data_IF_535714364086
#
_entry.id   IF_535714364086
#
_cell.length_a   1.000
_cell.length_b   1.000
_cell.length_c   1.000
_cell.angle_alpha   90.00
_cell.angle_beta   90.00
_cell.angle_gamma   90.00
#
_symmetry.space_group_name_H-M   'P 1'
#
loop_
_entity.id
_entity.type
_entity.pdbx_description
1 polymer ?
#
# COMPACT_ATOMS: atom_id res chain seq x y z
N UNK A 1 2.74 3.80 -24.30
CA UNK A 1 3.49 4.48 -24.55
C UNK A 1 4.33 4.82 -23.23
N UNK A 2 5.74 5.46 -22.69
CA UNK A 2 6.15 5.80 -21.77
C UNK A 2 5.65 7.22 -21.46
N UNK A 3 5.43 7.82 -20.14
CA UNK A 3 5.05 9.30 -20.12
C UNK A 3 6.26 9.81 -19.97
N UNK A 4 6.69 11.39 -20.42
CA UNK A 4 7.37 11.96 -20.15
C UNK A 4 7.12 12.73 -18.48
N UNK A 5 7.63 12.44 -17.10
CA UNK A 5 7.50 13.21 -16.53
C UNK A 5 7.71 15.09 -16.05
N UNK A 6 8.28 15.48 -17.02
CA UNK A 6 8.58 16.83 -17.22
C UNK A 6 7.73 17.64 -18.31
N UNK A 7 6.87 16.61 -18.84
CA UNK A 7 6.32 17.50 -19.95
C UNK A 7 4.61 17.25 -19.60
N UNK A 8 4.16 16.40 -18.52
CA UNK A 8 3.05 15.95 -18.22
C UNK A 8 2.73 17.01 -16.99
N UNK A 9 1.57 17.59 -17.44
CA UNK A 9 1.06 18.18 -16.42
C UNK A 9 -0.35 17.57 -15.46
N UNK A 10 0.24 17.66 -14.26
CA UNK A 10 -0.89 17.36 -13.20
C UNK A 10 -2.24 17.78 -13.51
N UNK A 11 -3.20 16.26 -13.14
CA UNK A 11 -4.28 16.02 -13.11
C UNK A 11 -4.93 16.65 -11.84
N UNK A 12 -6.11 17.44 -11.84
CA UNK A 12 -7.07 17.64 -10.16
C UNK A 12 -7.15 19.32 -9.91
N UNK A 13 -7.63 19.42 -8.86
CA UNK A 13 -8.28 20.57 -8.35
C UNK A 13 -7.80 20.94 -7.64
N UNK A 14 -6.77 20.51 -6.49
CA UNK A 14 -5.74 20.55 -5.79
C UNK A 14 -4.13 21.92 -6.62
N UNK A 15 -4.24 22.97 -5.51
CA UNK A 15 -3.00 23.55 -6.01
C UNK A 15 -2.07 23.09 -4.98
N UNK A 16 -0.52 22.69 -5.13
CA UNK A 16 0.38 22.54 -4.36
C UNK A 16 0.99 23.71 -3.60
N UNK A 17 2.16 23.54 -3.28
CA UNK A 17 3.03 24.44 -3.04
C UNK A 17 3.94 25.32 -3.98
N UNK A 18 4.57 26.55 -4.44
CA UNK A 18 5.53 26.97 -5.03
C UNK A 18 6.64 25.84 -4.54
N UNK A 19 6.82 25.49 -3.81
CA UNK A 19 8.10 24.88 -3.59
C UNK A 19 8.13 23.41 -3.98
N UNK A 20 6.86 22.31 -3.68
CA UNK A 20 6.40 21.41 -4.55
C UNK A 20 6.74 21.34 -5.81
N UNK A 21 6.61 22.34 -6.93
CA UNK A 21 6.53 22.39 -8.02
C UNK A 21 8.02 22.87 -8.69
N UNK A 22 8.70 23.41 -7.58
CA UNK A 22 10.02 23.70 -8.12
C UNK A 22 10.74 22.56 -7.85
N UNK A 23 11.24 21.87 -6.66
CA UNK A 23 11.48 20.70 -6.01
C UNK A 23 10.93 19.44 -7.28
N UNK A 24 9.74 19.25 -7.52
CA UNK A 24 9.51 17.90 -8.06
C UNK A 24 9.95 18.04 -9.71
N UNK A 25 9.79 19.20 -10.20
CA UNK A 25 10.93 19.76 -11.31
C UNK A 25 12.20 19.09 -11.17
N UNK A 26 12.95 19.63 -10.97
CA UNK A 26 14.10 19.44 -9.90
C UNK A 26 14.59 17.56 -9.89
N UNK A 27 13.76 17.26 -8.99
CA UNK A 27 13.71 15.62 -8.84
C UNK A 27 13.91 15.19 -10.24
N UNK A 28 13.03 15.25 -11.05
CA UNK A 28 12.67 14.75 -12.65
C UNK A 28 14.05 14.71 -13.50
N UNK A 29 14.74 15.84 -13.41
CA UNK A 29 16.09 16.26 -14.15
C UNK A 29 17.01 15.13 -13.28
N UNK A 30 17.01 15.32 -11.86
CA UNK A 30 18.32 14.86 -11.78
C UNK A 30 17.97 13.35 -11.78
N UNK A 31 16.76 12.59 -11.51
CA UNK A 31 16.98 10.97 -11.54
C UNK A 31 16.84 10.91 -13.15
N UNK A 32 16.85 11.96 -14.55
CA UNK A 32 17.55 11.57 -15.72
C UNK A 32 18.68 11.35 -15.60
N UNK A 33 19.43 12.88 -15.08
CA UNK A 33 21.00 13.21 -15.04
C UNK A 33 21.85 11.82 -13.79
N UNK A 34 21.33 11.58 -13.20
CA UNK A 34 21.81 10.53 -12.68
C UNK A 34 21.61 9.08 -12.46
N UNK A 35 20.93 8.68 -13.60
CA UNK A 35 21.08 7.62 -14.23
C UNK A 35 19.94 6.46 -13.54
N UNK A 36 18.94 7.39 -12.04
CA UNK A 36 18.00 6.74 -11.34
C UNK A 36 16.90 6.37 -12.26
N UNK A 37 16.35 7.04 -13.65
CA UNK A 37 14.97 6.75 -14.20
C UNK A 37 15.64 5.42 -15.43
N UNK A 38 16.60 4.91 -15.70
CA UNK A 38 17.18 3.89 -16.82
C UNK A 38 17.35 2.91 -15.41
N UNK A 39 17.73 3.34 -14.15
CA UNK A 39 18.32 1.85 -13.71
C UNK A 39 17.05 1.44 -13.04
N UNK A 40 15.83 2.16 -12.88
CA UNK A 40 14.78 1.54 -12.03
C UNK A 40 13.70 0.53 -13.22
N UNK A 41 12.92 -0.82 -12.83
CA UNK A 41 12.48 -1.45 -13.22
C UNK A 41 10.89 -0.85 -12.31
N UNK A 42 9.64 -1.69 -13.09
CA UNK A 42 8.58 -1.61 -12.10
C UNK A 42 8.78 -1.92 -10.63
N UNK A 43 7.56 -1.39 -10.14
CA UNK A 43 7.57 -2.39 -8.64
C UNK A 43 7.30 -3.92 -8.70
N UNK A 44 8.32 -5.08 -8.26
CA UNK A 44 7.98 -6.05 -8.62
C UNK A 44 7.90 -6.96 -7.02
N UNK A 45 8.01 -6.06 -5.78
CA UNK A 45 6.94 -6.97 -4.93
C UNK A 45 6.31 -5.63 -3.37
N UNK A 46 5.48 -5.98 -2.73
CA UNK A 46 4.83 -5.49 -1.85
C UNK A 46 5.31 -6.12 -0.17
N UNK A 47 5.70 -5.73 0.85
CA UNK A 47 6.07 -6.63 2.14
C UNK A 47 4.80 -5.92 3.04
N UNK A 48 4.20 -6.52 3.54
CA UNK A 48 3.26 -6.68 5.22
C UNK A 48 3.77 -7.38 5.94
N UNK A 49 4.17 -7.31 7.43
CA UNK A 49 4.32 -7.70 8.19
C UNK A 49 2.90 -8.10 9.52
N UNK A 50 3.53 -8.90 9.65
CA UNK A 50 2.24 -9.18 11.11
C UNK A 50 2.40 -10.01 12.16
N UNK A 51 1.89 -9.97 13.39
CA UNK A 51 2.55 -10.33 14.93
C UNK A 51 2.79 -12.21 14.45
N UNK A 52 3.62 -12.30 15.39
CA UNK A 52 3.98 -13.57 15.50
C UNK A 52 2.64 -14.91 15.68
N UNK A 53 2.72 -15.73 14.93
CA UNK A 53 1.70 -16.85 15.28
C UNK A 53 0.22 -16.31 13.98
N UNK A 54 0.05 -15.31 13.25
CA UNK A 54 -0.66 -14.38 12.55
C UNK A 54 -0.51 -14.81 11.09
N UNK A 55 0.51 -15.24 10.38
CA UNK A 55 0.54 -15.44 9.05
C UNK A 55 -0.13 -16.32 8.54
N UNK A 56 -0.54 -17.56 9.22
CA UNK A 56 -1.30 -18.47 8.42
C UNK A 56 -2.98 -18.27 8.68
N UNK A 57 -3.41 -17.70 9.58
CA UNK A 57 -4.57 -16.85 9.54
C UNK A 57 -4.96 -15.61 8.65
N UNK A 58 -3.75 -14.83 8.48
CA UNK A 58 -3.84 -13.86 7.30
C UNK A 58 -3.91 -14.15 5.51
N UNK A 59 -3.13 -15.42 5.50
CA UNK A 59 -3.09 -15.97 4.17
C UNK A 59 -4.57 -16.54 4.18
N UNK A 60 -5.14 -17.14 4.91
CA UNK A 60 -6.52 -17.14 4.45
C UNK A 60 -7.65 -16.26 4.25
N UNK A 61 -7.16 -14.95 4.72
CA UNK A 61 -7.99 -13.56 4.52
C UNK A 61 -7.69 -13.39 3.31
N UNK A 62 -6.09 -13.26 2.89
CA UNK A 62 -5.66 -12.58 1.54
C UNK A 62 -6.12 -13.94 0.13
N UNK A 63 -6.46 -15.19 0.74
CA UNK A 63 -6.45 -16.19 -0.55
C UNK A 63 -8.49 -15.40 -0.57
N UNK A 64 -9.13 -15.62 0.10
CA UNK A 64 -10.95 -15.18 0.31
C UNK A 64 -10.74 -13.64 -0.26
N UNK A 65 -10.14 -12.54 0.14
CA UNK A 65 -10.39 -11.10 0.02
C UNK A 65 -9.15 -10.55 -1.68
N UNK A 66 -8.72 -11.61 -1.88
CA UNK A 66 -7.58 -11.15 -2.91
C UNK A 66 -7.09 -12.47 -3.72
N UNK A 67 -6.77 -11.69 -4.44
CA UNK A 67 -5.81 -13.02 -5.73
C UNK A 67 -4.66 -13.37 -5.47
N UNK A 68 -4.15 -13.04 -4.17
CA UNK A 68 -2.54 -14.02 -3.64
C UNK A 68 -2.68 -15.27 -3.85
N UNK A 69 -2.11 -16.25 -3.91
CA UNK A 69 -1.67 -17.66 -3.29
C UNK A 69 -0.18 -17.77 -3.29
N UNK A 70 0.07 -18.28 -2.20
CA UNK A 70 0.95 -19.07 -1.81
C UNK A 70 1.86 -19.75 -2.17
N UNK A 71 3.40 -19.19 -2.48
CA UNK A 71 4.02 -19.66 -3.99
C UNK A 71 4.88 -20.62 -2.79
N UNK A 72 5.71 -19.75 -2.04
CA UNK A 72 7.09 -20.53 -1.19
C UNK A 72 7.10 -19.65 0.03
N UNK A 73 8.14 -20.64 1.04
CA UNK A 73 8.04 -20.12 2.40
C UNK A 73 9.70 -19.95 2.64
N UNK A 74 10.11 -19.64 3.02
CA UNK A 74 11.65 -18.90 3.95
C UNK A 74 11.48 -18.60 5.19
N UNK A 75 12.50 -19.59 6.34
CA UNK A 75 13.17 -19.07 7.30
C UNK A 75 14.34 -18.14 7.26
N UNK A 76 14.29 -17.69 7.93
CA UNK A 76 15.58 -16.55 8.08
C UNK A 76 15.97 -16.66 9.61
N UNK A 77 16.93 -15.58 9.95
CA UNK A 77 17.24 -15.95 11.73
C UNK A 77 16.26 -14.82 12.52
N UNK A 78 15.52 -14.24 11.59
CA UNK A 78 14.01 -13.45 12.36
C UNK A 78 12.83 -13.98 12.59
N UNK A 79 12.37 -14.10 10.84
CA UNK A 79 11.33 -14.38 10.64
C UNK A 79 11.23 -15.31 9.67
N UNK A 80 9.94 -15.80 9.57
CA UNK A 80 9.28 -17.02 8.35
C UNK A 80 8.83 -15.68 7.26
N UNK A 81 8.99 -16.11 6.11
CA UNK A 81 8.95 -14.98 4.98
C UNK A 81 7.92 -15.64 4.00
N UNK A 82 6.60 -15.35 3.35
CA UNK A 82 5.91 -16.02 2.94
C UNK A 82 6.07 -15.54 1.66
N UNK A 83 6.28 -15.97 0.57
CA UNK A 83 5.92 -15.72 -0.99
C UNK A 83 4.54 -15.42 -1.98
N UNK A 84 4.29 -14.85 -1.90
CA UNK A 84 2.25 -14.80 -2.34
C UNK A 84 2.66 -14.24 -4.14
N UNK A 85 1.91 -15.28 -4.94
CA UNK A 85 1.92 -14.18 -6.37
C UNK A 85 0.18 -14.30 -6.66
N UNK A 86 -0.01 -13.42 -7.44
CA UNK A 86 -1.37 -13.32 -8.02
C UNK A 86 -1.09 -13.72 -9.85
N UNK A 87 -0.34 -12.66 -10.18
CA UNK A 87 -0.07 -13.17 -12.05
C UNK A 87 1.27 -13.31 -12.11
N UNK A 88 2.74 -13.33 -13.17
CA UNK A 88 3.41 -13.19 -13.21
C UNK A 88 4.00 -11.90 -13.10
N UNK A 89 3.28 -11.60 -13.77
CA UNK A 89 3.50 -9.72 -14.37
C UNK A 89 3.24 -8.88 -13.04
N UNK A 90 2.34 -9.33 -11.70
CA UNK A 90 2.17 -7.93 -10.85
C UNK A 90 2.79 -8.20 -9.74
N UNK A 91 3.01 -7.38 -9.05
CA UNK A 91 4.27 -7.42 -7.89
C UNK A 91 4.11 -9.05 -6.72
N UNK A 92 4.97 -9.12 -6.42
CA UNK A 92 4.86 -10.23 -4.98
C UNK A 92 4.32 -10.00 -3.77
N UNK A 93 3.34 -10.57 -3.56
CA UNK A 93 2.81 -9.93 -1.84
C UNK A 93 3.70 -11.12 -0.82
N UNK A 94 4.66 -10.44 -0.24
CA UNK A 94 5.73 -10.61 0.85
C UNK A 94 4.97 -10.41 1.95
N UNK A 95 4.67 -12.17 3.17
CA UNK A 95 4.41 -11.41 4.11
C UNK A 95 5.75 -11.94 5.43
N UNK A 96 5.77 -11.23 6.13
CA UNK A 96 6.79 -11.27 7.20
C UNK A 96 5.81 -11.69 8.53
N UNK A 97 6.54 -12.72 9.16
CA UNK A 97 6.05 -13.01 10.40
C UNK A 97 7.53 -13.32 11.85
N UNK A 98 7.23 -12.85 12.46
CA UNK A 98 8.47 -12.92 13.58
C UNK A 98 8.53 -14.62 13.98
N UNK A 99 9.90 -14.65 14.37
CA UNK A 99 10.32 -16.11 14.99
C UNK A 99 9.75 -16.12 16.64
N UNK A 100 10.08 -14.89 17.29
CA UNK A 100 9.50 -14.56 18.28
C UNK A 100 8.54 -13.67 19.04
N UNK A 101 7.85 -13.70 19.65
CA UNK A 101 6.93 -12.73 20.25
C UNK A 101 7.52 -11.78 21.27
N UNK A 102 8.53 -11.74 21.31
CA UNK A 102 9.38 -10.87 22.32
C UNK A 102 10.47 -10.14 20.85
N UNK A 103 9.99 -10.16 19.53
CA UNK A 103 10.63 -9.61 18.50
C UNK A 103 10.78 -7.54 18.61
N UNK A 104 11.35 -7.12 18.68
CA UNK A 104 10.95 -5.79 18.53
C UNK A 104 12.25 -5.10 17.47
N UNK A 105 11.71 -4.54 16.70
CA UNK A 105 12.75 -3.21 15.95
C UNK A 105 12.43 -1.72 16.00
N UNK A 106 13.48 -1.08 15.07
CA UNK A 106 13.30 0.41 15.24
C UNK A 106 11.41 0.80 14.81
N UNK A 107 10.84 -0.17 14.14
CA UNK A 107 9.38 -0.04 13.38
C UNK A 107 8.62 -0.22 15.00
N UNK A 108 8.95 -1.13 15.02
CA UNK A 108 7.77 -2.03 16.32
C UNK A 108 7.69 -0.70 17.45
N UNK A 109 8.99 -0.13 17.74
CA UNK A 109 9.03 1.05 18.55
C UNK A 109 8.40 1.82 18.53
N UNK A 110 8.23 2.71 16.73
CA UNK A 110 7.57 3.45 16.61
C UNK A 110 6.10 3.04 16.54
N UNK A 111 5.55 2.00 16.25
CA UNK A 111 4.03 1.42 16.40
C UNK A 111 3.64 1.64 17.62
N UNK A 112 4.67 0.75 18.68
CA UNK A 112 4.42 1.30 20.05
C UNK A 112 3.95 2.76 20.84
N UNK A 113 4.05 3.67 19.96
CA UNK A 113 3.73 5.40 20.40
C UNK A 113 2.64 5.82 20.06
N UNK A 114 1.86 5.34 19.27
CA UNK A 114 0.37 5.28 19.18
C UNK A 114 -0.57 4.14 19.47
N UNK A 115 -1.69 4.83 20.05
CA UNK A 115 -2.63 3.91 20.81
C UNK A 115 -3.27 3.14 19.59
N UNK A 116 -3.66 3.32 18.98
CA UNK A 116 -4.30 2.18 17.98
C UNK A 116 -2.96 0.87 17.47
N UNK A 117 -2.24 1.54 17.22
CA UNK A 117 -1.01 0.48 16.54
C UNK A 117 -0.23 -0.75 17.66
N UNK A 118 -0.62 0.43 19.28
CA UNK A 118 0.61 -0.28 20.20
C UNK A 118 0.11 -1.74 20.72
N UNK A 119 -1.31 -2.26 20.14
CA UNK A 119 -2.04 -3.52 20.72
C UNK A 119 -1.04 -4.65 19.49
N UNK A 120 -0.95 -4.25 18.30
CA UNK A 120 0.07 -4.91 17.48
C UNK A 120 1.05 -4.37 16.91
N UNK A 121 1.71 -4.15 17.89
CA UNK A 121 3.26 -3.32 17.05
C UNK A 121 3.94 -3.87 16.09
N UNK A 122 4.26 -5.36 15.42
CA UNK A 122 4.94 -5.64 14.59
C UNK A 122 3.84 -5.56 13.26
N UNK A 123 2.69 -5.58 13.30
CA UNK A 123 1.73 -5.45 12.42
C UNK A 123 1.70 -3.96 11.38
N UNK A 124 1.73 -4.26 10.34
CA UNK A 124 2.10 -3.03 9.34
C UNK A 124 2.38 -3.33 7.95
N UNK A 125 1.99 -2.35 7.14
CA UNK A 125 2.89 -2.27 5.76
C UNK A 125 4.13 -1.88 5.94
N UNK A 126 4.89 -2.52 5.30
CA UNK A 126 6.91 -2.35 5.64
C UNK A 126 7.20 -1.30 4.55
N UNK A 127 6.63 -1.67 3.48
CA UNK A 127 7.29 -0.61 2.22
C UNK A 127 7.27 -1.72 0.83
N UNK A 128 7.52 -1.30 -0.37
CA UNK A 128 7.45 -1.71 -1.86
C UNK A 128 8.89 -2.10 -2.09
N UNK A 129 9.08 -2.76 -3.18
CA UNK A 129 10.88 -3.21 -3.64
C UNK A 129 10.39 -2.98 -5.40
N UNK A 130 11.20 -1.94 -6.04
CA UNK A 130 11.18 -1.93 -7.03
C UNK A 130 12.23 -2.87 -7.90
N UNK A 131 12.38 -3.64 -9.22
CA UNK A 131 13.40 -3.98 -9.87
C UNK A 131 14.58 -3.08 -10.24
N UNK A 132 15.13 -3.30 -10.50
CA UNK A 132 16.71 -2.50 -11.16
C UNK A 132 17.68 -3.69 -11.54
N UNK A 133 18.22 -2.79 -12.33
CA UNK A 133 19.38 -3.30 -13.19
C UNK A 133 20.90 -3.35 -12.58
N UNK A 134 21.30 -2.78 -11.58
CA UNK A 134 21.84 -2.89 -10.82
C UNK A 134 21.73 -2.14 -9.14
N UNK A 135 21.90 -2.97 -8.12
CA UNK A 135 21.50 -2.70 -6.91
C UNK A 135 22.35 -2.11 -6.08
N UNK A 136 23.68 -2.25 -6.35
CA UNK A 136 24.36 -1.83 -6.23
C UNK A 136 24.59 -0.12 -6.32
N UNK A 137 24.44 0.47 -7.50
CA UNK A 137 24.62 1.53 -8.46
C UNK A 137 23.08 2.14 -7.90
N UNK A 138 22.38 1.59 -7.93
CA UNK A 138 21.13 2.50 -7.48
C UNK A 138 21.28 2.95 -6.05
N UNK A 139 21.68 1.99 -5.08
CA UNK A 139 21.86 2.55 -3.93
C UNK A 139 23.20 3.65 -3.86
N UNK A 140 23.76 3.51 -4.14
CA UNK A 140 25.62 4.07 -4.00
C UNK A 140 24.71 5.72 -4.78
N UNK A 141 23.69 5.45 -5.48
CA UNK A 141 23.18 6.93 -6.64
C UNK A 141 22.38 7.80 -5.14
N UNK A 142 21.57 6.85 -4.82
CA UNK A 142 20.22 7.46 -3.78
C UNK A 142 21.35 7.60 -2.72
N UNK A 143 22.39 7.50 -2.23
CA UNK A 143 22.86 7.96 -0.48
C UNK A 143 23.62 9.46 -1.17
N UNK A 144 24.34 9.08 -2.89
CA UNK A 144 24.50 10.82 -3.33
C UNK A 144 23.38 12.23 -3.25
N UNK A 145 21.74 11.33 -3.17
CA UNK A 145 20.46 11.96 -2.76
C UNK A 145 20.49 11.69 -1.24
N UNK A 146 21.16 12.09 -0.32
CA UNK A 146 20.94 12.16 0.83
C UNK A 146 19.64 10.97 1.05
N UNK A 147 19.45 10.14 0.76
CA UNK A 147 18.63 8.87 1.33
C UNK A 147 19.35 7.87 2.07
N UNK A 148 19.29 7.25 3.00
CA UNK A 148 19.64 6.19 3.77
C UNK A 148 19.11 4.66 3.63
N UNK A 149 20.11 4.07 3.91
CA UNK A 149 19.88 2.70 3.49
C UNK A 149 19.99 1.60 5.21
N UNK A 150 19.29 0.58 5.46
CA UNK A 150 19.61 -0.08 6.20
C UNK A 150 21.75 -0.74 6.31
N UNK A 151 22.35 -0.95 6.42
CA UNK A 151 23.35 -1.87 6.21
C UNK A 151 23.41 -3.01 7.59
N UNK A 152 23.94 -3.46 7.56
CA UNK A 152 24.39 -4.80 8.28
C UNK A 152 25.06 -4.74 9.67
N UNK A 153 24.10 -4.30 10.96
CA UNK A 153 24.54 -4.06 12.12
C UNK A 153 23.35 -3.14 12.46
N UNK A 154 22.83 -2.36 11.85
CA UNK A 154 22.01 -1.47 11.87
C UNK A 154 20.87 -1.42 12.17
N UNK A 155 19.78 -2.83 11.98
CA UNK A 155 18.33 -3.36 12.00
C UNK A 155 18.95 -5.09 12.77
N UNK A 156 17.84 -5.18 13.21
CA UNK A 156 17.55 -6.61 13.98
C UNK A 156 16.94 -7.28 12.67
N UNK A 157 16.39 -7.23 11.55
CA UNK A 157 15.63 -7.86 10.93
C UNK A 157 16.49 -8.48 9.62
N UNK A 158 17.05 -9.25 9.48
CA UNK A 158 17.75 -10.00 8.82
C UNK A 158 17.13 -9.74 6.87
N UNK A 159 15.91 -9.70 7.20
CA UNK A 159 15.52 -9.51 5.85
C UNK A 159 15.37 -8.27 5.10
N UNK A 160 16.05 -7.13 5.79
CA UNK A 160 16.67 -5.71 5.22
C UNK A 160 18.05 -5.88 4.97
N UNK A 161 18.99 -7.15 5.33
CA UNK A 161 20.25 -6.78 5.24
C UNK A 161 20.69 -7.71 4.25
N UNK A 162 20.50 -8.69 4.54
CA UNK A 162 20.91 -10.43 4.36
C UNK A 162 20.49 -11.00 2.97
N UNK A 163 19.02 -10.74 2.78
CA UNK A 163 18.25 -10.62 2.01
C UNK A 163 19.02 -10.17 0.33
N UNK A 164 18.77 -10.24 -0.72
CA UNK A 164 19.03 -9.62 -2.25
C UNK A 164 18.48 -8.11 -2.28
N UNK A 165 17.56 -7.95 -1.28
CA UNK A 165 17.68 -6.40 -1.02
C UNK A 165 18.20 -5.26 -0.75
N UNK A 166 17.94 -4.37 -0.98
CA UNK A 166 18.51 -2.88 -0.65
C UNK A 166 17.46 -2.44 -0.11
N UNK A 167 17.07 -2.20 1.05
CA UNK A 167 16.20 -1.16 2.06
C UNK A 167 16.49 0.01 1.68
N UNK A 168 16.04 1.06 1.62
CA UNK A 168 15.93 2.67 2.79
C UNK A 168 15.70 2.53 4.08
N UNK A 169 16.40 3.05 4.40
CA UNK A 169 16.25 3.36 6.23
C UNK A 169 14.43 3.84 6.30
N UNK A 170 13.61 3.60 6.98
CA UNK A 170 12.50 4.07 6.97
C UNK A 170 11.85 5.58 6.77
N UNK A 171 11.59 6.07 6.26
CA UNK A 171 10.92 7.27 5.40
C UNK A 171 10.73 8.36 6.77
N UNK A 172 10.91 9.61 6.99
CA UNK A 172 10.48 9.86 8.20
C UNK A 172 9.38 10.41 7.92
N UNK A 173 8.81 10.69 6.55
CA UNK A 173 7.14 11.06 6.95
C UNK A 173 6.44 9.94 6.59
N UNK A 174 6.53 8.66 6.61
CA UNK A 174 5.69 7.58 6.63
C UNK A 174 6.41 6.50 6.85
N UNK A 175 7.17 6.51 7.27
CA UNK A 175 8.07 5.08 8.00
C UNK A 175 7.64 4.13 7.36
N UNK A 176 7.86 4.41 5.54
CA UNK A 176 7.50 2.59 4.62
C UNK A 176 8.98 3.29 4.09
N UNK A 177 9.58 1.66 3.39
CA UNK A 177 11.07 1.95 3.22
C UNK A 177 10.23 1.25 1.82
N UNK A 178 11.53 1.88 0.97
CA UNK A 178 11.62 1.74 -0.53
C UNK A 178 12.81 0.30 -0.91
N UNK A 179 12.26 -0.37 -1.32
CA UNK A 179 13.40 -1.95 -1.31
C UNK A 179 14.15 -1.86 -2.86
N UNK A 180 15.40 -2.30 -3.43
CA UNK A 180 15.33 -2.27 -4.73
C UNK A 180 16.13 -4.52 -5.07
N UNK A 181 15.44 -4.23 -6.17
CA UNK A 181 16.03 -6.07 -6.26
C UNK A 181 16.48 -6.06 -7.78
N UNK A 182 17.84 -6.64 -7.96
CA UNK A 182 18.56 -6.90 -9.23
C UNK A 182 18.26 -8.39 -10.04
N UNK A 183 17.81 -9.29 -8.57
CA UNK A 183 17.69 -10.66 -9.65
C UNK A 183 15.86 -10.34 -9.91
N UNK A 184 15.91 -11.52 -10.47
CA UNK A 184 14.67 -11.84 -10.51
C UNK A 184 13.63 -12.11 -9.66
N UNK A 185 12.56 -11.83 -9.02
CA UNK A 185 11.49 -11.77 -7.84
C UNK A 185 11.09 -13.02 -8.39
N UNK A 186 11.25 -13.66 -8.91
CA UNK A 186 10.62 -15.10 -8.97
C UNK A 186 11.60 -16.34 -8.95
N UNK A 187 12.75 -16.20 -8.68
CA UNK A 187 14.08 -16.58 -8.70
C UNK A 187 14.76 -16.72 -6.96
N UNK A 188 13.46 -17.16 -6.32
CA UNK A 188 13.71 -17.67 -4.31
C UNK A 188 15.46 -17.87 -4.24
N UNK A 189 15.73 -18.89 -5.32
CA UNK A 189 17.32 -19.18 -4.89
C UNK A 189 18.18 -18.00 -4.75
N UNK A 190 18.19 -17.27 -5.71
CA UNK A 190 19.04 -15.95 -6.17
C UNK A 190 18.37 -14.71 -4.35
N UNK A 191 17.03 -14.47 -4.23
CA UNK A 191 17.16 -13.89 -3.25
C UNK A 191 17.68 -14.02 -2.41
N UNK A 192 18.13 -15.03 -1.19
CA UNK A 192 18.75 -14.83 -0.29
C UNK A 192 17.45 -15.19 0.81
N UNK A 193 16.45 -15.40 1.02
CA UNK A 193 15.33 -15.55 2.00
C UNK A 193 15.22 -16.33 2.98
N UNK A 194 16.16 -16.98 2.82
CA UNK A 194 16.74 -17.61 4.28
C UNK A 194 16.28 -19.13 3.95
N UNK A 195 16.02 -20.27 5.29
CA UNK A 195 15.97 -21.59 4.69
C UNK A 195 14.81 -21.73 4.08
N UNK A 196 14.30 -22.57 3.15
CA UNK A 196 13.54 -22.95 2.24
C UNK A 196 12.25 -23.82 3.80
N UNK A 197 11.20 -23.54 3.09
CA UNK A 197 10.00 -24.77 4.11
C UNK A 197 8.73 -24.67 3.50
N UNK A 198 8.41 -25.65 3.57
CA UNK A 198 6.95 -26.55 3.31
C UNK A 198 6.20 -26.08 4.43
N UNK A 199 4.77 -25.55 3.73
CA UNK A 199 3.62 -25.77 4.73
C UNK A 199 2.87 -26.93 4.97
N UNK A 200 3.03 -27.00 6.57
CA UNK A 200 2.14 -28.17 7.22
C UNK A 200 0.98 -28.68 6.36
N UNK A 201 0.90 -29.78 5.48
CA UNK A 201 -0.60 -30.78 5.07
C UNK A 201 -1.49 -30.00 5.67
N UNK A 202 -2.21 -29.83 6.55
CA UNK A 202 -3.42 -29.64 7.26
C UNK A 202 -3.79 -27.79 6.72
N UNK A 203 -2.76 -27.07 6.86
CA UNK A 203 -2.49 -25.61 6.39
C UNK A 203 -3.00 -25.71 4.69
N UNK A 204 -2.02 -26.39 4.24
CA UNK A 204 -2.23 -26.61 2.78
C UNK A 204 -3.98 -26.80 2.64
N UNK A 205 -4.64 -27.73 2.86
CA UNK A 205 -5.58 -28.33 2.90
C UNK A 205 -6.73 -27.19 3.45
N UNK A 206 -6.54 -26.76 4.58
CA UNK A 206 -7.40 -25.57 4.65
C UNK A 206 -7.01 -24.33 3.87
N UNK A 207 -6.21 -24.21 2.97
CA UNK A 207 -6.20 -23.11 2.27
C UNK A 207 -6.93 -23.37 1.16
N UNK A 208 -6.45 -25.01 0.41
CA UNK A 208 -7.56 -25.25 -0.88
C UNK A 208 -9.09 -25.26 -0.40
N UNK A 209 -9.66 -25.26 0.42
CA UNK A 209 -10.68 -25.19 1.06
C UNK A 209 -11.50 -23.66 0.92
N UNK A 210 -10.68 -22.94 0.54
CA UNK A 210 -11.13 -21.13 0.68
C UNK A 210 -10.65 -21.09 -1.35
N UNK A 211 -9.65 -21.66 -1.46
CA UNK A 211 -9.56 -21.51 -2.89
C UNK A 211 -10.85 -22.30 -3.88
N UNK A 212 -11.06 -23.65 -3.46
CA UNK A 212 -12.48 -24.42 -4.17
C UNK A 212 -13.34 -23.05 -4.44
N UNK A 213 -13.81 -22.96 -2.78
CA UNK A 213 -14.97 -21.81 -2.37
C UNK A 213 -14.96 -20.51 -3.46
N UNK A 214 -13.82 -19.59 -3.68
CA UNK A 214 -13.43 -18.57 -4.47
C UNK A 214 -14.03 -19.18 -5.51
N UNK A 215 -13.04 -20.11 -6.09
CA UNK A 215 -13.53 -20.64 -7.80
C UNK A 215 -14.99 -20.48 -7.86
N UNK A 216 -15.77 -21.39 -6.98
CA UNK A 216 -17.28 -21.70 -6.91
C UNK A 216 -18.08 -20.44 -7.02
N UNK A 217 -17.74 -19.75 -6.71
CA UNK A 217 -17.92 -18.21 -6.30
C UNK A 217 -17.70 -17.36 -7.84
N UNK A 218 -16.40 -17.81 -8.91
CA UNK A 218 -16.06 -17.20 -9.46
C UNK A 218 -15.46 -16.12 -9.09
N UNK A 219 -14.69 -15.88 -7.98
CA UNK A 219 -14.31 -14.42 -7.36
C UNK A 219 -12.62 -14.26 -7.71
N UNK A 220 -11.85 -15.71 -8.07
CA UNK A 220 -10.76 -15.29 -8.56
C UNK A 220 -10.60 -14.98 -9.79
N UNK A 221 -11.98 -14.72 -10.86
CA UNK A 221 -11.89 -14.06 -12.27
C UNK A 221 -12.09 -12.61 -12.01
N UNK A 222 -12.77 -12.33 -10.68
CA UNK A 222 -13.13 -10.79 -10.72
C UNK A 222 -12.25 -9.65 -9.95
N UNK A 223 -11.83 -10.19 -9.13
CA UNK A 223 -10.28 -9.72 -8.32
C UNK A 223 -9.01 -9.43 -8.72
N UNK A 224 -8.44 -8.82 -9.56
CA UNK A 224 -7.54 -8.87 -10.08
C UNK A 224 -6.12 -8.89 -9.16
N UNK A 225 -5.73 -7.33 -9.36
CA UNK A 225 -4.62 -7.53 -8.80
C UNK A 225 -4.64 -6.21 -7.73
N UNK A 226 -3.54 -5.58 -7.23
CA UNK A 226 -3.01 -4.24 -6.45
C UNK A 226 -3.07 -3.24 -7.37
N UNK A 227 -4.51 -2.18 -7.65
CA UNK A 227 -4.71 -1.36 -8.36
C UNK A 227 -3.44 0.56 -7.64
N UNK A 228 -3.26 0.51 -6.31
CA UNK A 228 -2.67 1.70 -5.42
C UNK A 228 -2.83 0.88 -4.67
N UNK A 229 -1.65 2.10 -3.52
CA UNK A 229 -1.52 1.47 -1.87
C UNK A 229 -1.82 3.17 -1.81
N UNK A 230 -2.31 3.27 -0.87
CA UNK A 230 -2.45 4.77 0.15
C UNK A 230 -1.94 4.50 1.17
N UNK A 231 -1.30 5.62 1.48
CA UNK A 231 -0.16 6.05 2.69
C UNK A 231 -1.71 7.51 3.26
N UNK A 232 -1.10 7.46 4.80
CA UNK A 232 -2.07 9.03 5.45
C UNK A 232 -0.87 9.51 5.95
N UNK A 233 -0.70 10.46 6.07
CA UNK A 233 0.21 11.30 6.61
C UNK A 233 0.17 12.48 6.79
N UNK A 234 0.99 13.67 8.14
CA UNK A 234 0.01 14.44 8.66
C UNK A 234 0.09 15.93 8.06
N UNK A 235 -0.73 16.39 8.01
CA UNK A 235 -1.31 18.10 7.55
C UNK A 235 0.65 18.83 6.47
N UNK A 236 1.10 18.58 7.51
CA UNK A 236 2.52 19.58 7.47
C UNK A 236 3.58 18.86 6.34
N UNK A 237 3.52 17.46 6.18
CA UNK A 237 4.32 16.70 5.49
C UNK A 237 4.09 16.11 4.60
N UNK A 238 2.83 16.47 3.48
CA UNK A 238 2.11 16.25 2.43
C UNK A 238 3.19 16.08 1.46
N UNK A 239 3.38 17.05 0.95
CA UNK A 239 4.41 17.79 -0.24
C UNK A 239 5.88 17.18 -0.06
N UNK A 240 6.60 16.54 1.10
CA UNK A 240 7.65 16.62 1.34
C UNK A 240 8.05 14.86 1.28
N UNK A 241 6.74 13.95 2.02
CA UNK A 241 6.61 12.77 1.46
C UNK A 241 6.33 12.34 0.54
N UNK A 242 5.44 13.06 -0.99
CA UNK A 242 5.34 12.94 -2.19
C UNK A 242 7.14 13.39 -2.82
N UNK A 243 7.59 13.92 -2.54
CA UNK A 243 9.12 14.18 -3.26
C UNK A 243 10.04 13.88 -2.68
N UNK A 244 10.18 13.14 -1.14
CA UNK A 244 11.04 12.24 -0.79
C UNK A 244 10.82 11.17 -2.01
N UNK A 245 9.79 10.13 -1.94
CA UNK A 245 9.01 9.17 -2.72
C UNK A 245 9.54 9.41 -3.96
N UNK A 246 9.37 10.65 -4.80
CA UNK A 246 9.81 10.68 -6.31
C UNK A 246 11.13 10.73 -6.37
N UNK A 247 11.99 11.10 -5.29
CA UNK A 247 13.15 10.64 -5.56
C UNK A 247 13.89 9.54 -5.55
N UNK A 248 13.22 8.51 -4.83
CA UNK A 248 13.64 7.25 -5.09
C UNK A 248 12.64 6.25 -5.49
N UNK A 249 11.72 6.53 -6.70
CA UNK A 249 11.13 5.65 -7.68
C UNK A 249 11.09 6.76 -8.71
N UNK A 250 10.98 5.16 -10.00
CA UNK A 250 10.32 5.98 -11.45
C UNK A 250 8.73 6.22 -11.27
N UNK A 251 8.04 6.39 -10.36
CA UNK A 251 6.78 6.97 -10.79
C UNK A 251 7.01 8.36 -10.96
N UNK A 252 5.83 9.25 -11.49
CA UNK A 252 5.76 10.43 -11.60
C UNK A 252 4.41 11.12 -10.52
N UNK A 253 4.45 12.32 -10.57
CA UNK A 253 3.09 13.19 -10.04
C UNK A 253 1.86 12.99 -10.86
N UNK A 254 1.00 12.03 -10.77
CA UNK A 254 -0.23 12.44 -11.60
C UNK A 254 -1.21 13.79 -11.43
N UNK A 255 -1.54 13.57 -10.10
CA UNK A 255 -2.19 14.82 -9.96
C UNK A 255 -2.73 14.54 -8.47
N UNK A 256 -3.75 15.42 -7.83
CA UNK A 256 -4.14 15.85 -7.02
C UNK A 256 -5.83 16.33 -6.41
N UNK A 257 -6.37 15.97 -5.42
CA UNK A 257 -7.79 16.71 -4.97
C UNK A 257 -7.96 16.78 -4.05
N UNK A 258 -8.92 17.85 -4.01
CA UNK A 258 -9.23 18.58 -2.72
C UNK A 258 -10.46 17.80 -2.63
N UNK A 259 -10.70 17.43 -1.11
CA UNK A 259 -11.55 16.99 -0.75
C UNK A 259 -12.27 17.65 0.92
N UNK A 260 -12.56 19.24 0.29
CA UNK A 260 -12.98 20.13 1.31
C UNK A 260 -14.16 19.85 2.34
N UNK A 261 -14.42 18.81 2.44
CA UNK A 261 -15.82 18.58 3.19
C UNK A 261 -15.33 17.48 4.19
N UNK A 262 -14.20 17.09 3.94
CA UNK A 262 -13.54 16.14 4.59
C UNK A 262 -12.03 17.08 5.52
N UNK A 263 -11.78 17.72 5.02
CA UNK A 263 -10.73 19.15 5.51
C UNK A 263 -9.28 17.86 4.79
N UNK A 264 -9.39 17.38 3.52
CA UNK A 264 -8.31 16.64 3.09
C UNK A 264 -7.97 16.77 1.68
N UNK A 265 -7.02 16.05 1.35
CA UNK A 265 -6.67 16.25 -0.35
C UNK A 265 -5.75 14.76 -0.37
N UNK A 266 -6.25 14.54 -1.81
CA UNK A 266 -5.54 13.13 -2.26
C UNK A 266 -4.27 12.56 -3.29
N UNK A 267 -3.33 12.56 -2.78
CA UNK A 267 -2.33 12.96 -4.34
C UNK A 267 -1.83 12.07 -4.56
N UNK A 268 -1.81 11.69 -6.09
CA UNK A 268 -1.36 10.41 -6.79
C UNK A 268 -0.26 10.54 -7.33
N UNK A 269 0.83 9.27 -6.81
CA UNK A 269 1.49 9.16 -8.19
C UNK A 269 1.80 7.77 -8.90
N UNK A 270 1.72 7.70 -10.00
CA UNK A 270 1.91 6.64 -11.40
C UNK A 270 2.64 6.47 -11.59
N UNK A 271 3.21 4.91 -12.29
CA UNK A 271 4.50 4.73 -12.84
C UNK A 271 4.35 5.10 -14.66
N UNK A 272 5.51 5.83 -15.01
CA UNK A 272 5.21 6.41 -16.41
C UNK A 272 5.38 5.08 -17.46
N UNK A 273 6.34 3.80 -17.22
CA UNK A 273 6.48 2.63 -17.65
C UNK A 273 5.80 1.62 -18.12
N UNK A 274 4.78 1.73 -17.07
CA UNK A 274 3.60 0.48 -17.45
C UNK A 274 2.13 1.21 -17.87
N UNK A 275 1.35 0.25 -18.66
CA UNK A 275 0.55 0.44 -18.94
C UNK A 275 -0.78 0.14 -18.49
N UNK A 276 -0.50 -0.50 -17.06
CA UNK A 276 -1.39 -0.95 -16.08
C UNK A 276 -0.88 -0.71 -15.23
N UNK A 277 -1.94 -0.27 -14.07
CA UNK A 277 -1.36 0.21 -12.40
C UNK A 277 -1.04 -1.42 -11.43
N UNK A 278 -1.83 -2.38 -12.26
CA UNK A 278 -1.62 -3.18 -11.39
C UNK A 278 -0.10 -4.43 -11.16
N UNK A 279 0.66 -3.83 -12.60
CA UNK A 279 1.61 -3.87 -13.13
C UNK A 279 2.78 -3.32 -11.70
N UNK A 280 2.68 -2.19 -12.05
CA UNK A 280 3.11 -1.15 -10.67
C UNK A 280 2.36 -0.20 -9.73
N UNK A 281 1.65 -1.04 -8.93
CA UNK A 281 0.77 -0.32 -7.94
C UNK A 281 1.11 1.30 -7.98
N UNK A 282 -0.28 2.17 -8.37
CA UNK A 282 -0.31 4.01 -8.04
C UNK A 282 -0.15 4.15 -6.61
N UNK A 283 0.60 5.40 -6.51
CA UNK A 283 0.55 5.66 -4.81
C UNK A 283 -0.14 6.59 -4.37
N UNK A 284 -0.52 6.64 -3.42
CA UNK A 284 -1.52 7.32 -3.15
C UNK A 284 -1.04 8.19 -1.71
N UNK A 285 -1.09 9.54 -1.59
CA UNK A 285 -0.66 10.14 -0.17
C UNK A 285 -1.73 11.01 -0.18
N UNK A 286 -2.42 10.76 0.85
CA UNK A 286 -3.75 11.39 1.78
C UNK A 286 -3.23 12.07 3.41
N UNK A 287 -3.82 13.23 3.30
CA UNK A 287 -3.34 14.41 4.54
C UNK A 287 -4.10 15.35 4.73
N UNK A 288 -4.56 15.66 5.81
CA UNK A 288 -5.39 16.58 6.01
C UNK A 288 -5.09 17.78 5.76
N UNK A 289 -5.82 18.76 5.17
CA UNK A 289 -5.48 20.30 4.31
C UNK A 289 -4.59 20.95 5.34
N UNK A 290 -5.47 21.24 6.42
CA UNK A 290 -5.03 21.65 8.03
C UNK A 290 -3.90 20.82 8.88
N UNK A 291 -3.19 21.47 9.90
CA UNK A 291 -2.58 20.45 10.72
C UNK A 291 -3.67 20.63 11.59
N UNK A 292 -3.62 19.66 12.87
CA UNK A 292 -4.52 19.06 13.93
C UNK A 292 -4.73 20.98 14.69
N UNK A 293 -3.71 21.68 15.21
CA UNK A 293 -3.93 22.58 15.76
C UNK A 293 -4.19 24.29 14.87
N UNK A 294 -4.36 23.97 13.72
CA UNK A 294 -5.06 24.99 13.12
C UNK A 294 -6.27 24.48 12.65
N UNK A 295 -6.30 23.56 12.17
CA UNK A 295 -7.83 22.53 13.00
C UNK A 295 -8.86 23.15 13.86
N UNK A 296 -8.46 23.36 15.46
CA UNK A 296 -8.49 23.58 16.30
C UNK A 296 -9.29 24.66 16.77
N UNK A 297 -9.36 25.74 15.58
CA UNK A 297 -9.87 26.79 15.21
C UNK A 297 -10.99 27.05 14.68
N UNK A 298 -11.02 25.52 13.64
CA UNK A 298 -12.68 25.83 12.54
C UNK A 298 -13.19 24.44 12.89
N UNK A 299 -13.12 23.62 13.23
CA UNK A 299 -13.73 22.52 13.82
C UNK A 299 -13.77 21.62 12.86
N UNK A 300 -13.47 21.31 11.40
CA UNK A 300 -13.87 21.02 10.59
C UNK A 300 -13.30 19.24 10.87
N UNK A 301 -14.16 18.91 10.11
CA UNK A 301 -13.96 16.94 9.89
C UNK A 301 -11.87 16.38 9.99
N UNK A 302 -11.31 15.91 10.27
CA UNK A 302 -10.33 15.15 10.55
C UNK A 302 -10.13 14.17 10.60
N UNK A 303 -10.49 12.95 9.62
CA UNK A 303 -10.16 11.58 9.85
C UNK A 303 -9.10 11.28 9.61
N UNK A 304 -8.85 11.99 8.35
CA UNK A 304 -6.85 11.53 8.05
C UNK A 304 -5.80 12.04 9.28
N UNK A 305 -5.53 13.36 9.87
CA UNK A 305 -5.35 13.48 10.67
C UNK A 305 -5.12 12.94 11.64
N UNK A 306 -6.47 12.19 12.57
CA UNK A 306 -6.79 11.52 13.71
C UNK A 306 -6.39 9.95 13.29
N UNK A 307 -6.42 9.58 12.49
CA UNK A 307 -5.51 8.09 12.04
C UNK A 307 -3.82 8.74 12.03
N UNK A 308 -3.35 9.22 11.58
CA UNK A 308 -2.51 9.18 11.98
C UNK A 308 -1.66 9.87 13.29
N UNK A 309 -2.57 10.15 14.28
CA UNK A 309 -2.01 10.75 15.51
C UNK A 309 -2.32 9.10 15.94
N UNK A 310 -3.16 8.27 15.36
CA UNK A 310 -3.96 7.07 16.50
C UNK A 310 -2.86 6.00 16.26
N UNK A 311 -2.67 6.07 14.79
CA UNK A 311 -1.74 4.70 14.37
C UNK A 311 -0.74 5.03 13.76
N UNK A 312 0.08 5.90 13.91
CA UNK A 312 1.03 6.73 13.14
C UNK A 312 0.82 7.02 11.65
N UNK A 313 2.38 7.44 10.92
CA UNK A 313 2.23 7.97 9.76
C UNK A 313 2.68 6.10 8.70
N UNK A 314 1.29 5.96 7.77
CA UNK A 314 1.49 4.39 7.61
C UNK A 314 0.91 4.24 6.35
N UNK A 315 1.19 2.87 5.53
CA UNK A 315 0.01 2.32 4.61
C UNK A 315 -1.75 2.10 5.16
N UNK A 316 -2.50 2.86 5.15
CA UNK A 316 -3.89 2.90 5.45
C UNK A 316 -4.55 1.61 5.00
N UNK A 317 -4.44 1.90 3.32
CA UNK A 317 -5.39 0.86 3.06
C UNK A 317 -3.81 -0.03 1.03
N UNK A 318 -4.88 -1.51 1.11
CA UNK A 318 -4.76 -1.80 -0.46
C UNK A 318 -5.56 -2.02 -1.18
N UNK A 319 -5.95 -1.20 -2.62
CA UNK A 319 -6.91 -1.67 -3.39
C UNK A 319 -6.45 -2.63 -4.52
N UNK A 320 -7.57 -3.62 -4.42
CA UNK A 320 -7.71 -4.20 -5.49
C UNK A 320 -8.52 -4.16 -6.51
N UNK A 321 -8.44 -3.78 -7.75
CA UNK A 321 -9.31 -4.04 -8.97
C UNK A 321 -10.00 -4.91 -9.44
N UNK A 322 -11.30 -4.89 -9.27
CA UNK A 322 -12.63 -6.01 -9.80
C UNK A 322 -12.60 -5.19 -11.23
N UNK A 323 -12.73 -6.69 -12.13
CA UNK A 323 -13.07 -6.33 -13.49
C UNK A 323 -14.12 -5.34 -13.80
N UNK A 324 -13.95 -4.58 -14.62
CA UNK A 324 -15.76 -4.12 -15.30
C UNK A 324 -16.22 -4.70 -15.74
N UNK A 325 -17.92 -5.09 -15.15
CA UNK A 325 -18.83 -5.35 -16.74
C UNK A 325 -20.03 -5.87 -14.89
N UNK A 326 -20.43 -6.67 -15.94
CA UNK A 326 -22.10 -6.81 -14.69
C UNK A 326 -22.14 -8.59 -14.46
N UNK A 327 -22.39 -8.55 -13.49
CA UNK A 327 -22.61 -10.24 -13.08
C UNK A 327 -23.77 -10.84 -13.46
N UNK A 328 -24.38 -12.11 -13.48
CA UNK A 328 -24.60 -12.95 -14.20
C UNK A 328 -26.58 -12.63 -13.75
N UNK A 329 -26.74 -11.28 -12.95
CA UNK A 329 -27.83 -11.05 -12.57
C UNK A 329 -28.19 -9.70 -12.59
N UNK A 330 -27.38 -8.95 -13.33
CA UNK A 330 -27.09 -7.75 -13.61
C UNK A 330 -26.58 -6.25 -12.74
N UNK A 331 -26.33 -7.23 -12.05
CA UNK A 331 -25.51 -6.15 -10.77
C UNK A 331 -23.96 -5.78 -11.51
N UNK A 332 -23.34 -5.00 -10.60
CA UNK A 332 -21.79 -5.36 -11.06
C UNK A 332 -21.11 -5.94 -10.39
N UNK A 333 -20.30 -5.76 -11.20
CA UNK A 333 -19.26 -7.31 -10.44
C UNK A 333 -18.47 -6.95 -8.83
N UNK A 334 -18.20 -5.24 -8.57
CA UNK A 334 -17.78 -5.25 -7.63
C UNK A 334 -18.99 -5.83 -6.42
N UNK A 335 -20.16 -5.28 -6.36
CA UNK A 335 -21.41 -5.59 -5.49
C UNK A 335 -21.31 -6.77 -5.31
N UNK A 336 -21.38 -7.99 -6.44
CA UNK A 336 -21.39 -9.21 -6.33
C UNK A 336 -20.24 -9.81 -5.57
N UNK A 337 -18.90 -9.38 -5.74
CA UNK A 337 -18.16 -9.70 -5.04
C UNK A 337 -18.05 -9.41 -3.42
N UNK A 338 -18.63 -8.20 -3.24
CA UNK A 338 -18.78 -7.31 -1.54
C UNK A 338 -19.65 -8.34 -0.91
N UNK A 339 -20.79 -8.26 -1.84
CA UNK A 339 -21.89 -9.40 -1.07
C UNK A 339 -21.65 -10.65 -0.93
N UNK A 340 -20.82 -11.66 -1.54
CA UNK A 340 -20.20 -12.69 -1.25
C UNK A 340 -19.21 -12.69 -0.32
N UNK A 341 -18.53 -11.65 -0.01
CA UNK A 341 -17.77 -11.18 1.08
C UNK A 341 -18.33 -11.39 2.46
N UNK A 342 -19.08 -10.34 2.01
CA UNK A 342 -20.42 -10.22 3.15
C UNK A 342 -21.22 -11.52 3.73
N UNK A 343 -21.20 -12.76 2.91
CA UNK A 343 -21.72 -13.34 3.52
C UNK A 343 -21.16 -14.99 3.92
N UNK A 344 -19.70 -14.24 4.07
CA UNK A 344 -18.41 -14.83 4.68
C UNK A 344 -17.99 -14.21 5.61
N UNK A 345 -19.01 -13.58 6.34
CA UNK A 345 -18.59 -12.34 7.35
C UNK A 345 -17.55 -11.75 7.65
N UNK A 346 -16.94 -11.06 6.42
CA UNK A 346 -15.68 -10.07 5.85
C UNK A 346 -16.58 -8.46 6.20
N UNK A 347 -16.50 -8.30 7.44
CA UNK A 347 -16.99 -6.96 7.87
C UNK A 347 -16.46 -5.67 6.52
N UNK A 348 -17.24 -4.75 6.10
CA UNK A 348 -17.12 -3.14 5.27
C UNK A 348 -17.91 -2.10 6.43
N UNK A 349 -17.07 -0.73 5.78
CA UNK A 349 -17.29 -0.08 6.76
C UNK A 349 -18.48 1.38 6.11
N UNK A 350 -18.82 0.69 4.79
CA UNK A 350 -19.73 1.28 4.31
C UNK A 350 -20.51 0.59 3.15
N UNK A 351 -21.70 1.27 3.15
CA UNK A 351 -22.15 0.27 1.05
C UNK A 351 -20.60 0.91 0.30
N UNK A 352 -21.09 0.01 -0.81
CA UNK A 352 -20.37 0.63 -2.15
C UNK A 352 -20.77 1.74 -2.72
N UNK A 353 -19.73 2.81 -2.67
CA UNK A 353 -20.23 4.25 -3.38
C UNK A 353 -19.79 4.26 -4.69
N UNK A 354 -20.02 5.78 -4.99
CA UNK A 354 -20.34 5.59 -6.23
C UNK A 354 -21.08 4.95 -7.52
N UNK A 355 -21.02 5.25 -9.12
CA UNK A 355 -22.28 4.68 -10.15
C UNK A 355 -21.80 4.23 -11.27
N UNK A 356 -21.87 3.29 -11.82
CA UNK A 356 -21.32 2.62 -12.98
C UNK A 356 -22.45 2.62 -13.89
N UNK A 357 -23.31 3.75 -14.71
CA UNK A 357 -23.93 4.01 -15.32
C UNK A 357 -23.72 3.75 -16.80
N UNK A 358 -23.88 4.63 -18.05
CA UNK A 358 -23.29 4.34 -19.34
C UNK A 358 -22.43 5.19 -19.09
N UNK A 359 -21.89 6.08 -18.39
CA UNK A 359 -20.44 7.04 -18.69
C UNK A 359 -19.50 6.27 -18.04
N UNK A 360 -18.21 7.02 -18.22
CA UNK A 360 -16.99 6.73 -17.21
C UNK A 360 -16.84 6.96 -15.84
N UNK A 361 -16.84 6.05 -14.92
CA UNK A 361 -16.88 6.62 -13.44
C UNK A 361 -16.60 4.95 -12.87
N UNK A 362 -16.80 5.26 -11.44
CA UNK A 362 -16.13 3.66 -10.81
C UNK A 362 -16.69 3.86 -9.39
N UNK A 363 -16.81 2.39 -9.27
CA UNK A 363 -17.39 2.07 -7.53
C UNK A 363 -16.05 1.99 -6.74
N UNK A 364 -16.55 1.99 -5.48
CA UNK A 364 -15.49 1.75 -4.82
C UNK A 364 -16.00 1.38 -3.11
N UNK A 365 -15.22 0.51 -2.16
CA UNK A 365 -15.90 0.60 -0.72
C UNK A 365 -14.33 -0.21 -0.15
N UNK A 366 -14.52 0.46 1.11
CA UNK A 366 -13.30 -0.26 2.03
C UNK A 366 -13.78 -1.69 3.08
N UNK A 367 -13.29 -2.74 3.27
CA UNK A 367 -13.46 -2.89 4.33
C UNK A 367 -13.35 -2.61 5.44
N UNK A 368 -13.36 -3.02 6.65
CA UNK A 368 -13.04 -2.71 8.03
C UNK A 368 -11.28 -3.56 7.91
N UNK A 369 -10.34 -2.74 8.70
CA UNK A 369 -9.12 -3.13 9.21
C UNK A 369 -8.97 -4.89 9.22
N UNK A 370 -7.92 -5.11 8.59
CA UNK A 370 -7.66 -6.83 8.40
C UNK A 370 -7.19 -6.77 10.60
N UNK A 371 -7.94 -7.89 11.13
CA UNK A 371 -7.42 -8.14 11.99
C UNK A 371 -5.53 -8.87 12.87
N UNK A 372 -4.90 -8.74 11.12
CA UNK A 372 -3.58 -9.30 11.23
C UNK A 372 -3.23 -8.29 10.61
N UNK A 373 -3.49 -7.43 9.41
CA UNK A 373 -2.32 -6.30 9.12
C UNK A 373 -2.56 -5.11 9.15
N UNK A 374 -3.78 -4.71 10.15
CA UNK A 374 -4.28 -3.53 10.19
C UNK A 374 -4.61 -2.83 8.95
N UNK A 375 -4.16 -3.36 7.73
CA UNK A 375 -5.03 -2.85 6.68
C UNK A 375 -6.05 -2.74 6.33
N UNK A 376 -6.89 -1.60 5.37
CA UNK A 376 -8.05 -1.82 5.15
C UNK A 376 -7.94 -2.40 3.46
N UNK A 377 -8.48 -2.70 2.62
CA UNK A 377 -8.66 -3.76 1.69
C UNK A 377 -10.09 -2.85 0.69
N UNK A 378 -9.41 -2.49 -0.03
CA UNK A 378 -10.51 -2.05 -1.14
C UNK A 378 -10.53 -2.57 -2.33
N UNK A 379 -12.02 -2.49 -2.89
CA UNK A 379 -12.11 -2.76 -3.76
C UNK A 379 -12.41 -1.94 -5.07
N UNK A 380 -12.27 -1.82 -5.80
CA UNK A 380 -12.51 -0.76 -7.25
C UNK A 380 -12.46 -1.61 -8.43
N UNK A 381 -13.84 -1.10 -9.01
CA UNK A 381 -14.47 -0.92 -10.13
C UNK A 381 -14.11 0.13 -11.30
N UNK A 382 -13.61 -0.03 -12.10
CA UNK A 382 -13.28 1.16 -12.73
C UNK A 382 -14.39 0.86 -14.33
N UNK A 383 -15.04 1.89 -14.44
CA UNK A 383 -16.64 1.50 -15.21
C UNK A 383 -16.10 2.23 -16.74
N UNK A 384 -16.24 1.52 -18.13
CA UNK A 384 -16.63 2.60 -19.21
C UNK A 384 -15.46 3.19 -19.67
N UNK A 385 -13.95 2.43 -19.14
CA UNK A 385 -12.54 2.97 -19.89
C UNK A 385 -12.49 4.47 -18.23
N UNK A 386 -12.75 4.69 -17.02
CA UNK A 386 -12.50 5.51 -16.43
C UNK A 386 -10.86 5.55 -16.44
N UNK A 387 -10.28 6.36 -16.95
CA UNK A 387 -8.78 6.59 -16.71
C UNK A 387 -8.68 7.85 -15.56
N UNK A 388 -9.42 8.37 -14.82
CA UNK A 388 -9.39 9.67 -13.62
C UNK A 388 -8.72 8.15 -12.17
N UNK A 389 -8.62 8.28 -11.00
CA UNK A 389 -8.04 7.56 -10.20
C UNK A 389 -9.01 7.92 -9.26
N UNK A 390 -10.11 8.54 -8.21
CA UNK A 390 -11.46 8.41 -7.96
C UNK A 390 -12.11 9.92 -8.17
N UNK A 391 -13.51 9.48 -7.68
CA UNK A 391 -14.29 10.65 -7.56
C UNK A 391 -14.30 11.70 -6.17
N UNK A 392 -14.49 12.70 -6.46
CA UNK A 392 -14.35 13.34 -4.89
C UNK A 392 -15.55 12.60 -3.82
N UNK A 393 -16.67 12.77 -4.33
CA UNK A 393 -17.35 12.20 -3.58
C UNK A 393 -17.74 10.98 -3.13
N UNK A 394 -16.85 9.98 -4.05
CA UNK A 394 -16.59 8.42 -3.65
C UNK A 394 -15.61 8.69 -2.83
N UNK A 395 -14.09 9.82 -2.59
CA UNK A 395 -13.01 9.66 -1.70
C UNK A 395 -14.10 10.57 -0.79
N UNK A 396 -14.89 11.62 -0.27
CA UNK A 396 -15.29 12.17 0.71
C UNK A 396 -16.23 10.78 1.65
N UNK A 397 -17.12 10.38 0.90
CA UNK A 397 -17.88 9.27 1.43
C UNK A 397 -16.95 7.86 2.47
N UNK A 398 -15.57 7.36 1.69
CA UNK A 398 -14.66 6.77 1.91
C UNK A 398 -14.14 6.85 3.61
N UNK A 399 -13.40 8.41 3.35
CA UNK A 399 -13.08 8.86 4.06
C UNK A 399 -13.62 9.21 5.13
N UNK A 400 -14.77 9.72 5.69
CA UNK A 400 -16.07 9.92 6.41
C UNK A 400 -16.25 8.50 7.35
N UNK A 401 -16.18 7.09 6.58
CA UNK A 401 -16.71 6.10 7.19
C UNK A 401 -15.40 5.43 7.78
N UNK A 402 -14.53 5.25 6.72
CA UNK A 402 -12.79 5.07 7.76
C UNK A 402 -12.81 6.12 9.10
N UNK A 403 -12.75 7.23 8.98
CA UNK A 403 -13.11 8.20 10.33
C UNK A 403 -13.99 7.90 11.04
N UNK A 404 -14.92 7.20 10.75
CA UNK A 404 -15.80 6.82 12.10
C UNK A 404 -15.41 5.55 12.63
N UNK A 405 -14.68 4.51 11.85
CA UNK A 405 -14.45 3.32 12.63
C UNK A 405 -13.09 3.46 13.17
N UNK A 406 -12.13 4.53 13.12
CA UNK A 406 -10.62 4.73 13.42
C UNK A 406 -10.46 5.72 14.34
N UNK A 407 -11.87 6.11 15.25
CA UNK A 407 -12.14 6.90 16.01
C UNK A 407 -11.38 6.24 17.55
N UNK A 408 -10.35 6.75 18.05
CA UNK A 408 -10.07 6.74 19.92
C UNK A 408 -10.16 7.34 20.40
N UNK A 409 -11.55 6.67 21.21
CA UNK A 409 -12.33 7.88 22.56
C UNK A 409 -10.65 7.80 23.21
N UNK A 410 -10.33 9.15 23.64
CA UNK A 410 -9.39 9.24 25.15
C UNK A 410 -10.03 9.25 25.79
N UNK A 411 -9.84 8.29 26.59
CA UNK A 411 -10.47 8.49 28.43
C UNK A 411 -10.30 9.63 28.99
N UNK A 412 -11.40 10.24 29.41
CA UNK A 412 -11.55 11.71 29.94
C UNK A 412 -10.19 11.52 30.88
N UNK A 413 -8.87 12.16 30.33
CA UNK A 413 -7.95 12.72 31.30
C UNK A 413 -8.03 13.40 32.40
N UNK A 414 -9.91 14.55 32.46
CA UNK A 414 -9.76 15.08 33.20
C UNK A 414 -11.21 15.12 33.39
N UNK A 415 -11.59 14.13 34.11
CA UNK A 415 -12.89 14.02 35.24
C UNK A 415 -12.58 14.40 36.16
#
# INVERSE_FOLDING_TARGET
MSINPLEYQPGGDKKNSEFFDEYRTKIYERRQKSGVEDLLEKMCAVVVQVEQGEAIPYLHELYLMGPYRFSAGFKNETHNVYVLISQPEFPRLIVLEPLSKDYSDEITMFNRLYPLSSEKPNARYIGEIFGTKDTAEIRKTLESHNIRFNYHHETKNSFFTESHFAFTFPSDFTFNRVGYCQEEIGNYDALQLGTPFDLDASVVDSLNQVVQFVEEQKLDSLILGIDHLATRILAGEREDAILEFLTMSNHYFWGAYNIADMNSSTNVTRNGNVDDDKKSPAKVFTANNTPSFVNSFENLPMPTEDFVRNYGRRLHHVAYEVVDGNHRAGEKNVDYVVNTLMEKSIPFLAHVVGECLDDPNLKQIFSKHSKYSILITEYVERCHGYEGFFTKSNVAALTEAAGKDERYEHGHVFD
#
